data_IF_382177215416
#
_entry.id   IF_382177215416
#
_cell.length_a   1.000
_cell.length_b   1.000
_cell.length_c   1.000
_cell.angle_alpha   90.00
_cell.angle_beta   90.00
_cell.angle_gamma   90.00
#
_symmetry.space_group_name_H-M   'P 1'
#
loop_
_entity.id
_entity.type
_entity.pdbx_description
1 polymer ?
#
# COMPACT_ATOMS: atom_id res chain seq x y z
N UNK A 1 -6.02 -15.16 -11.48
CA UNK A 1 -6.46 -13.68 -11.40
C UNK A 1 -5.93 -13.12 -10.57
N UNK A 2 -4.95 -11.90 -10.94
CA UNK A 2 -3.82 -11.56 -9.89
C UNK A 2 -4.50 -10.00 -9.74
N UNK A 3 -3.64 -9.53 -7.98
CA UNK A 3 -4.28 -8.44 -7.79
C UNK A 3 -2.61 -7.33 -7.65
N UNK A 4 -3.08 -6.10 -8.12
CA UNK A 4 -2.19 -5.18 -7.84
C UNK A 4 -2.69 -4.86 -5.86
N UNK A 5 -1.62 -5.09 -5.38
CA UNK A 5 -2.02 -4.20 -3.51
C UNK A 5 -1.71 -3.27 -3.55
N UNK A 6 -2.45 -1.93 -3.12
CA UNK A 6 -2.14 -1.05 -2.38
C UNK A 6 -2.34 -1.40 -0.80
N UNK A 7 -1.00 -1.45 0.29
CA UNK A 7 -0.77 -1.95 1.08
C UNK A 7 -0.95 -0.91 2.30
N UNK A 8 -2.17 -0.84 3.27
CA UNK A 8 -2.08 0.26 4.51
C UNK A 8 -1.06 -0.53 6.07
N UNK A 9 -0.26 -0.22 6.18
CA UNK A 9 0.11 -0.63 7.50
C UNK A 9 1.43 0.21 8.29
N UNK A 10 1.83 -0.12 9.51
CA UNK A 10 2.57 0.85 10.17
C UNK A 10 3.58 0.26 11.19
N UNK A 11 2.98 -0.89 11.87
CA UNK A 11 3.66 -1.68 13.06
C UNK A 11 4.92 -3.12 12.52
N UNK A 12 4.78 -3.18 13.71
CA UNK A 12 5.36 -4.80 13.49
C UNK A 12 4.70 -5.68 12.84
N UNK A 13 3.23 -5.59 13.80
CA UNK A 13 2.03 -6.80 13.11
C UNK A 13 1.73 -6.37 11.72
N UNK A 14 2.15 -5.13 11.07
CA UNK A 14 1.83 -4.74 9.95
C UNK A 14 3.10 -5.54 8.96
N UNK A 15 4.16 -5.26 9.61
CA UNK A 15 5.24 -5.96 9.20
C UNK A 15 5.22 -7.41 8.77
N UNK A 16 4.77 -8.16 9.24
CA UNK A 16 4.76 -9.15 9.43
C UNK A 16 3.44 -10.18 7.77
N UNK A 17 2.63 -8.90 7.79
CA UNK A 17 1.48 -9.35 6.68
C UNK A 17 2.06 -9.00 4.94
N UNK A 18 2.77 -7.17 5.37
CA UNK A 18 3.99 -7.11 3.79
C UNK A 18 4.64 -8.20 3.80
N UNK A 19 6.06 -8.50 4.43
CA UNK A 19 6.81 -9.77 4.26
C UNK A 19 6.07 -11.07 3.84
N UNK A 20 4.99 -11.45 4.44
CA UNK A 20 4.13 -12.45 3.30
C UNK A 20 3.27 -12.28 2.38
N UNK A 21 2.93 -11.12 1.80
CA UNK A 21 2.73 -10.67 0.55
C UNK A 21 3.85 -10.09 -0.30
N UNK A 22 5.47 -9.98 -0.04
CA UNK A 22 5.89 -9.75 -0.88
C UNK A 22 6.82 -10.87 -0.73
N UNK A 23 7.05 -12.47 -0.41
CA UNK A 23 8.30 -13.24 -0.40
C UNK A 23 8.00 -13.84 -1.81
N UNK A 24 9.35 -14.30 -2.32
CA UNK A 24 8.85 -14.72 -3.51
C UNK A 24 8.53 -16.11 -3.67
N UNK A 25 9.08 -17.02 -2.76
CA UNK A 25 8.60 -18.14 -2.68
C UNK A 25 7.40 -18.41 -1.99
N UNK A 26 6.45 -17.46 -1.84
CA UNK A 26 5.32 -16.99 -0.79
C UNK A 26 4.01 -17.57 -2.04
N UNK A 27 3.26 -18.48 -1.01
CA UNK A 27 2.19 -18.90 -1.58
C UNK A 27 0.82 -18.00 -2.80
N UNK A 28 1.38 -16.89 -2.18
CA UNK A 28 0.82 -15.42 -3.07
C UNK A 28 1.63 -14.76 -4.09
N UNK A 29 2.51 -15.40 -3.99
CA UNK A 29 3.44 -14.33 -5.35
C UNK A 29 2.70 -14.14 -6.73
N UNK A 30 2.29 -15.17 -7.29
CA UNK A 30 1.67 -14.98 -8.65
C UNK A 30 0.40 -14.23 -8.69
N UNK A 31 -0.63 -14.28 -7.65
CA UNK A 31 -1.73 -13.76 -7.40
C UNK A 31 -1.73 -12.15 -6.76
N UNK A 32 -0.54 -12.06 -5.70
CA UNK A 32 -0.49 -10.28 -5.28
C UNK A 32 1.06 -10.04 -5.78
N UNK A 33 0.63 -8.62 -6.35
CA UNK A 33 2.16 -7.89 -6.57
C UNK A 33 1.52 -6.32 -5.79
N UNK A 34 2.58 -6.27 -4.81
CA UNK A 34 2.24 -5.06 -3.86
C UNK A 34 3.12 -3.72 -4.86
N UNK A 35 2.26 -2.89 -5.16
CA UNK A 35 2.25 -1.75 -5.95
C UNK A 35 2.82 -0.35 -5.03
N UNK A 36 1.96 -0.37 -3.88
CA UNK A 36 2.20 0.77 -2.96
C UNK A 36 2.23 0.73 -1.78
N UNK A 37 2.74 1.02 -1.03
CA UNK A 37 2.70 0.84 0.49
C UNK A 37 2.42 2.02 1.53
N UNK A 38 1.06 2.15 1.84
CA UNK A 38 0.99 3.72 2.95
C UNK A 38 1.48 3.21 4.67
N UNK A 39 2.44 3.89 4.92
CA UNK A 39 2.76 3.80 6.51
C UNK A 39 2.52 5.17 6.91
N UNK A 40 2.86 5.46 8.32
CA UNK A 40 2.51 6.38 8.93
C UNK A 40 3.75 7.20 9.28
N UNK A 41 4.99 6.88 8.72
CA UNK A 41 6.20 7.91 9.33
C UNK A 41 7.18 7.01 8.74
N UNK A 42 8.42 8.03 7.77
CA UNK A 42 9.73 7.00 7.82
C UNK A 42 10.24 6.19 8.92
N UNK A 43 9.58 6.57 9.90
CA UNK A 43 10.61 5.21 11.03
C UNK A 43 10.14 4.35 11.33
N UNK A 44 8.54 4.09 10.38
CA UNK A 44 7.95 2.56 11.10
C UNK A 44 8.71 1.18 10.70
N UNK A 45 8.75 0.14 10.83
CA UNK A 45 9.28 -1.00 10.91
C UNK A 45 9.22 -1.15 9.23
N UNK A 46 7.54 -0.75 8.76
CA UNK A 46 7.23 -1.08 7.74
C UNK A 46 7.48 -0.15 6.25
N UNK A 47 8.31 0.99 6.68
CA UNK A 47 8.76 2.05 5.45
C UNK A 47 10.16 1.50 5.42
N UNK A 48 11.05 0.91 6.56
CA UNK A 48 12.26 0.39 6.57
C UNK A 48 12.45 -0.66 5.57
N UNK A 49 11.12 -1.55 5.69
CA UNK A 49 11.53 -2.72 5.43
C UNK A 49 11.15 -2.36 3.54
N UNK A 50 10.33 -1.57 3.13
CA UNK A 50 10.18 -0.75 2.06
C UNK A 50 11.07 -0.29 1.04
N UNK A 51 12.01 0.19 1.74
CA UNK A 51 13.49 0.76 1.37
C UNK A 51 14.41 0.16 1.15
N UNK A 52 14.53 -1.09 1.88
CA UNK A 52 15.56 -2.19 1.69
C UNK A 52 14.72 -2.87 0.65
N UNK A 53 13.60 -2.75 0.10
CA UNK A 53 13.10 -4.21 -0.59
C UNK A 53 12.68 -3.61 -1.94
N UNK A 54 13.05 -1.85 -1.97
CA UNK A 54 13.00 -1.72 -2.82
C UNK A 54 11.53 -1.33 -3.72
N UNK A 55 10.16 -1.63 -2.49
CA UNK A 55 9.03 -0.81 -2.60
C UNK A 55 8.39 0.21 -2.55
N UNK A 56 7.80 0.67 -3.82
CA UNK A 56 7.25 2.26 -3.41
C UNK A 56 5.97 2.55 -2.14
N UNK A 57 6.68 3.44 -1.52
CA UNK A 57 5.86 3.59 -0.29
C UNK A 57 5.49 5.33 -0.19
N UNK A 58 4.28 5.95 0.33
CA UNK A 58 4.33 6.86 1.15
C UNK A 58 3.75 6.97 2.34
N UNK A 59 3.74 7.89 2.96
CA UNK A 59 3.83 8.56 4.15
C UNK A 59 2.57 8.80 4.39
N UNK A 60 1.66 8.68 5.58
CA UNK A 60 0.28 9.18 6.26
C UNK A 60 0.55 9.20 7.33
N UNK A 61 0.84 10.48 8.09
CA UNK A 61 0.94 10.84 9.34
C UNK A 61 0.07 10.48 10.02
N UNK A 62 0.19 10.73 11.31
CA UNK A 62 -0.92 10.60 12.35
C UNK A 62 -1.56 11.92 12.42
N UNK A 63 -2.81 12.75 12.95
CA UNK A 63 -3.05 13.67 12.80
C UNK A 63 -3.53 14.60 11.73
N UNK A 64 -3.04 13.79 10.53
CA UNK A 64 -3.44 14.03 8.70
C UNK A 64 -4.64 14.20 8.52
N UNK A 65 -5.56 15.40 8.38
CA UNK A 65 -6.86 15.27 8.21
C UNK A 65 -7.72 14.64 6.83
N UNK A 66 -8.10 13.84 6.74
CA UNK A 66 -8.79 13.12 5.79
C UNK A 66 -8.71 14.19 4.03
N UNK A 67 -9.26 15.35 4.43
CA UNK A 67 -8.91 16.43 3.80
C UNK A 67 -7.37 17.78 3.68
N UNK A 68 -6.83 16.81 4.04
CA UNK A 68 -4.85 17.24 4.15
C UNK A 68 -4.71 17.24 2.62
N UNK A 69 -3.70 18.05 2.26
CA UNK A 69 -3.12 17.88 0.53
C UNK A 69 -2.02 16.19 0.74
N UNK A 70 -1.70 16.31 1.96
CA UNK A 70 -1.16 14.81 1.92
C UNK A 70 -1.85 13.69 1.90
N UNK A 71 -3.12 13.57 2.11
CA UNK A 71 -4.62 12.11 2.19
C UNK A 71 -4.52 12.69 0.56
N UNK A 72 -4.85 13.50 -0.10
CA UNK A 72 -5.16 13.81 -1.56
C UNK A 72 -4.06 13.53 -2.51
N UNK A 73 -2.90 14.08 -1.95
CA UNK A 73 -1.62 12.99 -2.97
C UNK A 73 -1.59 11.57 -3.11
N UNK A 74 -1.90 11.12 -1.58
CA UNK A 74 -2.06 9.69 -1.89
C UNK A 74 -3.10 9.17 -2.02
N UNK A 75 -4.16 9.58 -2.34
CA UNK A 75 -5.86 9.19 -2.92
C UNK A 75 -4.99 9.26 -4.57
N UNK A 76 -5.01 10.67 -4.71
CA UNK A 76 -4.27 10.43 -6.62
C UNK A 76 -3.66 9.65 -7.05
N UNK A 77 -2.30 9.05 -6.33
CA UNK A 77 -1.94 8.25 -6.53
C UNK A 77 -2.47 6.80 -6.56
N UNK A 78 -3.46 6.72 -6.20
CA UNK A 78 -3.54 5.44 -5.87
C UNK A 78 -5.16 5.21 -7.49
N UNK A 79 -5.72 6.23 -7.52
CA UNK A 79 -6.12 6.40 -8.47
C UNK A 79 -5.56 6.68 -9.57
N UNK A 80 -4.42 6.93 -9.97
CA UNK A 80 -3.57 6.88 -10.99
C UNK A 80 -3.10 5.65 -11.55
N UNK A 81 -2.28 4.56 -10.19
CA UNK A 81 -2.78 3.22 -10.47
C UNK A 81 -3.25 2.51 -10.86
N UNK A 82 -4.97 3.18 -9.91
CA UNK A 82 -6.10 2.14 -10.55
C UNK A 82 -6.50 2.54 -12.26
N UNK A 83 -6.05 3.76 -12.61
CA UNK A 83 -6.33 4.13 -14.28
C UNK A 83 -4.98 3.31 -14.85
N UNK A 84 -3.80 3.22 -14.49
CA UNK A 84 -3.14 2.38 -15.27
C UNK A 84 -3.81 1.16 -15.57
N UNK A 85 -4.08 0.18 -14.51
CA UNK A 85 -4.67 -1.10 -14.36
C UNK A 85 -6.09 -1.00 -15.36
N UNK A 86 -6.61 -0.19 -15.64
CA UNK A 86 -8.20 -0.37 -16.42
C UNK A 86 -7.66 0.21 -17.99
N UNK A 87 -6.73 0.95 -18.05
CA UNK A 87 -6.05 1.21 -19.91
C UNK A 87 -5.64 -0.51 -20.18
N UNK A 88 -5.00 -0.52 -19.64
CA UNK A 88 -4.16 -2.44 -19.70
C UNK A 88 -5.27 -3.18 -19.43
N UNK A 89 -5.99 -3.59 -20.70
CA UNK A 89 -6.77 -5.03 -20.62
C UNK A 89 -6.72 -6.31 -20.35
N UNK A 90 -5.92 -6.33 -19.08
CA UNK A 90 -5.16 -7.06 -18.25
C UNK A 90 -5.52 -7.02 -17.16
N UNK A 91 -5.81 -8.46 -16.66
CA UNK A 91 -6.67 -9.66 -15.90
C UNK A 91 -6.22 -9.10 -14.26
N UNK A 92 -5.91 -7.64 -13.69
CA UNK A 92 -5.52 -7.60 -12.41
C UNK A 92 -6.52 -6.36 -11.86
N UNK A 93 -6.87 -6.31 -10.88
CA UNK A 93 -7.81 -6.03 -9.72
C UNK A 93 -7.28 -5.10 -8.95
N UNK A 94 -7.57 -3.53 -8.68
CA UNK A 94 -6.49 -3.02 -7.80
C UNK A 94 -6.93 -3.33 -6.35
N UNK A 95 -6.38 -3.98 -5.13
CA UNK A 95 -7.55 -4.23 -3.77
C UNK A 95 -6.03 -3.31 -2.79
N UNK A 96 -7.30 -2.67 -1.70
CA UNK A 96 -6.51 -2.40 -0.60
C UNK A 96 -6.66 -3.42 0.03
N UNK A 97 -5.17 -3.77 0.87
CA UNK A 97 -5.55 -4.07 2.57
C UNK A 97 -5.11 -3.25 3.39
N UNK A 98 -5.60 -3.53 4.55
CA UNK A 98 -5.63 -2.12 5.72
C UNK A 98 -5.22 -3.54 6.60
N UNK A 99 -3.94 -2.99 7.52
CA UNK A 99 -3.22 -3.98 8.57
C UNK A 99 -2.89 -3.26 9.44
N UNK A 100 -3.72 -2.41 10.85
CA UNK A 100 -2.76 -1.80 11.88
C UNK A 100 -2.73 -0.73 11.18
N UNK A 101 -3.52 0.06 10.82
CA UNK A 101 -2.76 1.05 9.77
C UNK A 101 -2.82 2.37 10.92
N UNK A 102 -4.18 2.29 11.69
CA UNK A 102 -4.47 3.46 12.79
C UNK A 102 -4.84 4.54 12.56
N UNK A 103 -5.08 4.79 11.16
CA UNK A 103 -5.39 6.22 10.60
C UNK A 103 -7.03 5.97 9.74
N UNK A 104 -7.58 7.06 9.95
CA UNK A 104 -8.50 7.54 9.25
C UNK A 104 -8.53 7.59 7.62
N UNK A 105 -9.27 6.17 7.18
CA UNK A 105 -9.14 6.38 5.03
C UNK A 105 -10.67 6.74 4.74
N UNK A 106 -10.65 7.89 4.29
CA UNK A 106 -11.49 8.43 3.56
C UNK A 106 -12.19 7.90 2.79
N UNK A 107 -13.90 7.90 2.81
CA UNK A 107 -14.69 7.19 2.14
C UNK A 107 -15.18 7.33 0.82
N UNK A 108 -14.53 7.98 0.45
CA UNK A 108 -14.62 8.96 -1.45
C UNK A 108 -13.47 9.01 -1.97
#
# INVERSE_FOLDING_TARGET
>A
MAYSVVFFGSDYFSLAHIIFLTSEDGPLRDICRVRLVISGSTETPVTKHCVNSGIPYLTWPRGCKSTSAVADGIIKRINALSAELGDESSSSRLLGIVASFGRYLPGR
#
